data_IF_446912034742
#
_entry.id   IF_446912034742
#
_cell.length_a   1.000
_cell.length_b   1.000
_cell.length_c   1.000
_cell.angle_alpha   90.00
_cell.angle_beta   90.00
_cell.angle_gamma   90.00
#
_symmetry.space_group_name_H-M   'P 1'
#
loop_
_entity.id
_entity.type
_entity.pdbx_description
1 polymer ?
#
# COMPACT_ATOMS: atom_id res chain seq x y z
N UNK A 1 57.07 53.01 -30.89
CA UNK A 1 57.61 53.89 -30.79
C UNK A 1 58.21 54.16 -29.60
N UNK A 2 59.46 54.04 -29.34
CA UNK A 2 59.84 55.75 -28.06
C UNK A 2 60.87 54.98 -28.50
N UNK A 3 61.89 55.51 -28.71
CA UNK A 3 63.86 55.16 -28.89
C UNK A 3 64.47 55.95 -27.54
N UNK A 4 65.61 55.69 -26.81
CA UNK A 4 66.71 56.05 -26.66
C UNK A 4 67.01 56.63 -24.91
N UNK A 5 67.80 56.04 -24.39
CA UNK A 5 68.88 56.47 -24.22
C UNK A 5 70.01 56.34 -23.26
N UNK A 6 71.03 56.13 -23.84
CA UNK A 6 72.28 55.82 -23.28
C UNK A 6 72.89 56.73 -22.42
N UNK A 7 73.14 56.86 -21.30
CA UNK A 7 74.41 57.60 -20.91
C UNK A 7 75.23 56.73 -19.63
N UNK A 8 76.67 56.46 -20.11
CA UNK A 8 77.18 56.26 -18.82
C UNK A 8 78.21 56.70 -17.90
N UNK A 9 78.63 56.23 -16.94
CA UNK A 9 79.25 57.00 -15.90
C UNK A 9 79.12 56.33 -13.94
N UNK A 10 79.45 56.18 -13.83
CA UNK A 10 79.62 55.36 -12.28
C UNK A 10 80.60 54.32 -12.03
N UNK A 11 81.35 54.79 -11.22
CA UNK A 11 82.51 54.18 -10.46
C UNK A 11 82.06 52.69 -9.78
N UNK A 12 82.66 51.72 -9.81
CA UNK A 12 81.92 50.36 -9.62
C UNK A 12 82.72 50.38 -7.99
N UNK A 13 81.34 50.15 -7.04
CA UNK A 13 81.37 49.39 -5.64
C UNK A 13 80.91 48.02 -6.41
N UNK A 14 82.16 46.84 -6.13
CA UNK A 14 81.57 45.40 -6.44
C UNK A 14 80.87 45.03 -5.75
N UNK A 15 79.48 45.22 -5.98
CA UNK A 15 78.65 45.15 -5.34
C UNK A 15 78.52 43.44 -5.91
N UNK A 16 78.44 42.22 -5.29
CA UNK A 16 78.34 40.95 -6.01
C UNK A 16 76.52 41.10 -6.50
N UNK A 17 76.12 41.06 -7.44
CA UNK A 17 74.53 40.95 -7.54
C UNK A 17 74.28 39.69 -7.63
N UNK A 18 73.79 39.15 -6.52
CA UNK A 18 73.55 37.68 -6.30
C UNK A 18 72.56 37.05 -7.87
N UNK A 19 73.15 36.26 -8.35
CA UNK A 19 72.55 35.56 -10.06
C UNK A 19 71.01 35.55 -9.20
N UNK A 20 70.26 35.87 -10.55
CA UNK A 20 68.41 35.84 -10.55
C UNK A 20 68.21 34.52 -10.72
N UNK A 21 67.35 33.58 -10.03
CA UNK A 21 66.76 32.45 -9.86
C UNK A 21 65.76 32.13 -10.98
N UNK A 22 65.90 30.93 -11.93
CA UNK A 22 64.65 30.82 -13.01
C UNK A 22 63.92 30.05 -12.07
N UNK A 23 62.68 31.15 -12.19
CA UNK A 23 61.28 30.28 -12.23
C UNK A 23 60.22 29.32 -12.81
N UNK A 24 59.59 28.79 -12.95
CA UNK A 24 58.68 28.25 -13.98
C UNK A 24 57.46 27.31 -12.74
N UNK A 25 56.55 29.29 -12.72
CA UNK A 25 55.51 29.04 -12.18
C UNK A 25 54.32 28.73 -12.55
N UNK A 26 53.47 27.50 -12.39
CA UNK A 26 52.37 26.98 -13.12
C UNK A 26 51.00 27.35 -12.07
N UNK A 27 50.46 28.22 -12.90
CA UNK A 27 48.81 28.49 -11.73
C UNK A 27 47.36 28.04 -12.21
N UNK A 28 47.04 27.20 -11.86
CA UNK A 28 45.53 25.95 -12.29
C UNK A 28 46.00 25.77 -13.44
N UNK A 29 47.36 25.11 -13.82
CA UNK A 29 48.17 24.67 -15.04
C UNK A 29 48.61 25.92 -15.94
N UNK A 30 48.12 26.80 -15.75
CA UNK A 30 48.81 28.01 -16.91
C UNK A 30 50.41 28.46 -16.27
N UNK A 31 51.51 28.08 -17.16
CA UNK A 31 52.87 28.19 -16.99
C UNK A 31 53.44 29.54 -17.56
N UNK A 32 54.41 30.41 -16.65
CA UNK A 32 55.31 31.62 -16.83
C UNK A 32 56.32 31.33 -16.67
N UNK A 33 57.50 31.65 -17.17
CA UNK A 33 58.55 31.70 -16.85
C UNK A 33 59.11 33.12 -16.52
N UNK A 34 59.84 32.83 -15.67
CA UNK A 34 60.55 34.58 -15.44
C UNK A 34 61.87 34.41 -14.25
N UNK A 35 62.82 35.53 -13.82
CA UNK A 35 63.94 34.94 -13.39
C UNK A 35 62.91 36.23 -12.26
N UNK A 36 63.77 35.97 -10.26
CA UNK A 36 63.59 36.59 -9.56
C UNK A 36 64.84 36.03 -8.74
N UNK A 37 64.64 37.15 -7.70
CA UNK A 37 65.76 37.21 -6.32
C UNK A 37 64.91 37.03 -4.93
N UNK A 38 63.72 36.17 -5.37
CA UNK A 38 62.97 36.00 -4.00
C UNK A 38 63.08 35.00 -3.30
N UNK A 39 63.48 35.10 -2.01
CA UNK A 39 64.41 33.64 -1.29
C UNK A 39 63.31 32.47 -1.07
N UNK A 40 62.16 32.88 -1.16
CA UNK A 40 61.60 31.86 -0.51
C UNK A 40 59.78 32.21 -1.55
N UNK A 41 59.19 30.71 -1.45
CA UNK A 41 57.73 30.68 -2.68
C UNK A 41 56.98 31.30 -2.21
N UNK A 42 56.58 31.71 -0.68
CA UNK A 42 56.21 32.96 -0.50
C UNK A 42 55.92 34.59 -1.24
N UNK A 43 57.62 34.28 -0.90
CA UNK A 43 57.47 36.27 -1.75
C UNK A 43 57.68 35.53 -3.31
N UNK A 44 57.96 35.06 -3.65
CA UNK A 44 57.79 34.36 -5.39
C UNK A 44 56.03 35.13 -5.70
N UNK A 45 55.15 34.31 -4.99
CA UNK A 45 53.86 34.55 -5.26
C UNK A 45 53.79 35.99 -4.57
N UNK A 46 54.17 36.32 -3.39
CA UNK A 46 53.82 37.87 -3.55
C UNK A 46 53.92 38.72 -4.56
N UNK A 47 55.18 38.63 -4.78
CA UNK A 47 55.84 39.59 -6.01
C UNK A 47 54.75 39.50 -7.68
N UNK A 48 54.68 38.30 -7.78
CA UNK A 48 53.72 38.00 -8.62
C UNK A 48 52.00 38.28 -8.57
N UNK A 49 51.43 39.19 -7.07
CA UNK A 49 50.15 39.02 -6.95
C UNK A 49 49.40 38.05 -6.80
N UNK A 50 49.63 37.06 -6.49
CA UNK A 50 49.00 35.77 -6.20
C UNK A 50 49.04 35.55 -4.61
N UNK A 51 47.27 36.10 -4.30
CA UNK A 51 47.42 35.64 -3.16
C UNK A 51 46.90 34.23 -3.03
N UNK A 52 47.20 33.93 -1.84
CA UNK A 52 47.41 32.54 -0.97
C UNK A 52 46.44 32.13 0.00
N UNK A 53 46.18 31.17 0.20
CA UNK A 53 44.85 30.60 1.58
C UNK A 53 45.47 29.44 2.09
N UNK A 54 44.79 28.75 3.08
CA UNK A 54 45.42 27.39 3.76
C UNK A 54 44.52 26.56 2.83
N UNK A 55 43.58 26.99 1.56
CA UNK A 55 43.13 25.90 1.55
C UNK A 55 43.80 25.28 0.04
N UNK A 56 44.40 26.33 -1.04
CA UNK A 56 45.20 26.59 -1.81
C UNK A 56 45.95 25.23 -1.87
N UNK A 57 46.65 24.66 -2.78
CA UNK A 57 47.65 23.67 -2.87
C UNK A 57 48.66 24.82 -3.92
N UNK A 58 49.70 24.86 -2.67
CA UNK A 58 51.17 25.26 -3.25
C UNK A 58 52.63 24.35 -3.20
N UNK A 59 53.07 24.26 -4.32
CA UNK A 59 54.52 23.04 -4.08
C UNK A 59 55.61 23.90 -4.86
N UNK A 60 56.37 23.90 -4.28
CA UNK A 60 57.05 23.66 -3.03
C UNK A 60 55.86 24.45 -1.83
N UNK A 61 56.43 24.19 -0.97
CA UNK A 61 55.26 24.77 0.55
C UNK A 61 56.32 26.13 0.54
N UNK A 62 55.59 27.30 1.06
CA UNK A 62 55.72 28.44 1.07
C UNK A 62 57.08 29.03 1.87
N UNK A 63 57.73 28.40 2.41
CA UNK A 63 58.50 28.53 3.57
C UNK A 63 59.58 27.56 2.31
N UNK A 64 59.48 27.07 1.40
CA UNK A 64 60.75 26.37 0.58
C UNK A 64 61.58 27.22 0.34
N UNK A 65 62.99 27.04 0.30
CA UNK A 65 63.33 28.33 -0.37
C UNK A 65 63.65 28.21 -2.18
N UNK A 66 63.62 29.32 -2.32
CA UNK A 66 64.08 29.09 -4.34
C UNK A 66 65.31 28.99 -4.44
N UNK A 67 65.96 28.66 -5.15
CA UNK A 67 67.38 28.73 -5.78
C UNK A 67 67.61 27.58 -6.85
N UNK A 68 68.61 28.22 -7.94
CA UNK A 68 68.45 27.25 -9.23
C UNK A 68 66.97 27.65 -9.88
N UNK A 69 66.81 27.00 -10.80
CA UNK A 69 65.97 26.34 -11.69
C UNK A 69 64.57 25.54 -10.29
N UNK A 70 63.80 26.71 -10.49
CA UNK A 70 62.91 25.90 -9.34
C UNK A 70 61.06 26.16 -10.24
N UNK A 71 60.42 24.98 -9.85
CA UNK A 71 58.97 25.06 -10.34
C UNK A 71 58.12 25.08 -9.23
N UNK A 72 56.85 26.16 -9.36
CA UNK A 72 56.16 26.56 -8.41
C UNK A 72 54.79 26.40 -8.76
N UNK A 73 54.17 25.80 -8.09
CA UNK A 73 52.85 24.91 -8.68
C UNK A 73 51.96 25.40 -7.98
N UNK A 74 50.92 26.18 -7.82
CA UNK A 74 49.41 26.73 -6.91
C UNK A 74 48.20 26.58 -7.87
N UNK A 75 47.49 25.74 -7.09
CA UNK A 75 46.34 25.06 -7.45
C UNK A 75 45.33 25.50 -6.58
N UNK A 76 44.59 26.59 -7.15
CA UNK A 76 43.21 27.55 -6.21
C UNK A 76 42.10 26.69 -5.67
N UNK A 77 41.94 26.70 -4.45
CA UNK A 77 40.48 25.81 -3.83
C UNK A 77 39.65 26.52 -4.63
N UNK A 78 38.35 25.42 -4.97
CA UNK A 78 37.24 26.23 -5.33
C UNK A 78 36.09 25.31 -4.54
N UNK A 79 34.92 26.35 -3.90
CA UNK A 79 33.89 25.92 -3.15
C UNK A 79 33.11 25.10 -4.56
N UNK A 80 33.11 23.57 -4.18
CA UNK A 80 31.70 23.09 -4.54
C UNK A 80 30.36 22.61 -4.39
N UNK A 81 29.55 23.15 -4.67
CA UNK A 81 27.85 22.53 -3.49
C UNK A 81 27.78 21.79 -4.52
N UNK A 82 27.54 20.59 -4.40
CA UNK A 82 26.98 19.82 -4.76
C UNK A 82 25.19 18.97 -4.38
N UNK A 83 24.47 18.63 -5.11
CA UNK A 83 23.49 17.96 -4.50
C UNK A 83 23.05 16.61 -5.25
N UNK A 84 23.68 15.52 -4.40
CA UNK A 84 23.49 13.82 -5.00
C UNK A 84 21.98 13.23 -4.78
N UNK A 85 21.47 12.92 -5.79
CA UNK A 85 20.21 12.06 -5.64
C UNK A 85 19.28 13.03 -4.40
N UNK A 86 19.45 14.59 -4.60
CA UNK A 86 18.25 15.12 -3.90
C UNK A 86 18.98 15.76 -2.21
N UNK A 87 20.35 15.06 -2.09
CA UNK A 87 21.15 15.48 -0.97
C UNK A 87 21.90 16.66 -0.86
N UNK A 88 22.19 18.14 -0.84
CA UNK A 88 22.68 18.68 -1.00
C UNK A 88 24.11 18.86 0.18
N UNK A 89 25.38 18.68 -0.15
CA UNK A 89 26.73 18.79 0.57
C UNK A 89 27.50 19.78 0.08
N UNK A 90 28.16 20.51 1.37
CA UNK A 90 29.75 21.57 0.04
C UNK A 90 31.02 20.85 0.08
N UNK A 91 31.90 21.13 -0.15
CA UNK A 91 32.79 20.77 -0.83
C UNK A 91 33.99 21.73 -1.15
N UNK A 92 35.48 21.63 -0.77
CA UNK A 92 36.30 22.57 -1.44
C UNK A 92 37.73 21.37 -2.58
N UNK A 93 37.99 22.08 -3.47
CA UNK A 93 38.54 20.98 -4.56
C UNK A 93 39.63 21.78 -5.20
N UNK A 94 40.52 21.34 -5.94
CA UNK A 94 41.32 22.48 -6.85
C UNK A 94 41.66 21.50 -7.97
N UNK A 95 40.20 20.69 -8.35
CA UNK A 95 39.80 20.28 -9.73
C UNK A 95 39.31 21.91 -10.40
N UNK A 96 39.84 21.87 -11.67
CA UNK A 96 39.26 22.60 -12.54
C UNK A 96 37.85 22.72 -13.61
N UNK A 97 37.80 21.27 -13.45
CA UNK A 97 36.21 21.07 -14.49
C UNK A 97 34.87 20.24 -13.66
N UNK A 98 34.02 19.96 -13.72
CA UNK A 98 33.29 19.43 -13.41
C UNK A 98 33.85 17.60 -13.02
N UNK A 99 34.52 16.99 -14.25
CA UNK A 99 34.98 15.91 -14.48
C UNK A 99 35.68 15.84 -13.41
N UNK A 100 36.32 16.77 -13.31
CA UNK A 100 37.91 16.48 -12.41
C UNK A 100 37.09 16.15 -10.81
N UNK A 101 36.25 17.26 -10.79
CA UNK A 101 35.79 17.26 -9.83
C UNK A 101 35.28 15.60 -8.78
N UNK A 102 33.79 15.58 -9.93
CA UNK A 102 33.35 14.39 -9.93
C UNK A 102 34.32 13.11 -9.98
N UNK A 103 35.55 13.23 -10.44
CA UNK A 103 36.39 11.78 -10.15
C UNK A 103 37.11 11.52 -8.67
N UNK A 104 37.42 12.33 -8.69
CA UNK A 104 37.92 12.28 -6.73
C UNK A 104 36.45 12.41 -5.91
N UNK A 105 35.57 12.60 -5.65
CA UNK A 105 34.25 12.25 -5.24
C UNK A 105 34.04 10.70 -5.86
N UNK A 106 34.55 9.71 -6.49
CA UNK A 106 34.35 8.42 -7.30
C UNK A 106 32.84 8.43 -7.55
N UNK A 107 32.62 9.78 -8.67
CA UNK A 107 31.07 9.61 -8.71
C UNK A 107 30.79 9.30 -10.61
N UNK A 108 30.32 7.69 -11.18
CA UNK A 108 30.16 7.47 -12.11
C UNK A 108 30.45 8.72 -13.53
N UNK A 109 30.80 8.09 -14.36
CA UNK A 109 30.66 8.65 -15.92
C UNK A 109 28.74 8.68 -16.29
N UNK A 110 28.69 8.01 -15.79
CA UNK A 110 26.67 7.46 -15.87
C UNK A 110 25.90 7.89 -15.20
N UNK A 111 26.50 9.02 -14.06
CA UNK A 111 25.54 9.75 -13.45
C UNK A 111 24.94 11.42 -14.46
N UNK A 112 23.70 11.20 -14.54
CA UNK A 112 23.16 12.41 -15.00
C UNK A 112 23.42 13.87 -14.32
N UNK A 113 23.65 14.67 -14.75
CA UNK A 113 24.38 16.12 -14.38
C UNK A 113 23.45 17.27 -14.67
N UNK A 114 23.14 18.07 -13.55
CA UNK A 114 22.44 19.67 -14.32
C UNK A 114 23.78 20.33 -15.10
N UNK A 115 24.65 20.07 -15.40
CA UNK A 115 25.60 20.95 -16.33
C UNK A 115 26.48 19.72 -17.16
N UNK A 116 27.24 20.40 -17.89
CA UNK A 116 28.24 19.29 -18.65
C UNK A 116 29.52 18.99 -17.84
N UNK A 117 30.10 17.87 -17.97
CA UNK A 117 31.55 17.17 -17.23
C UNK A 117 32.31 18.21 -17.52
N UNK A 118 32.58 18.75 -18.64
CA UNK A 118 33.87 19.75 -19.24
C UNK A 118 33.27 20.87 -18.49
N UNK A 119 32.19 21.23 -17.99
CA UNK A 119 32.07 22.83 -17.62
C UNK A 119 33.10 23.02 -16.34
N UNK A 120 34.15 24.51 -16.68
CA UNK A 120 34.71 24.74 -15.34
C UNK A 120 34.41 25.39 -14.08
N UNK A 121 35.09 25.29 -13.55
CA UNK A 121 34.75 25.14 -12.31
C UNK A 121 35.19 26.78 -11.78
N UNK A 122 34.84 27.63 -11.88
CA UNK A 122 35.70 28.97 -11.95
C UNK A 122 36.06 29.05 -10.00
N UNK A 123 36.94 30.00 -9.89
CA UNK A 123 37.47 30.56 -8.61
C UNK A 123 36.17 30.91 -7.78
N UNK A 124 35.22 30.91 -7.80
CA UNK A 124 33.48 31.51 -7.42
C UNK A 124 33.04 30.19 -7.12
N UNK A 125 33.27 29.00 -7.44
CA UNK A 125 32.93 28.11 -6.98
C UNK A 125 31.77 27.29 -8.00
N UNK A 126 30.95 26.30 -7.98
CA UNK A 126 29.87 25.97 -9.19
C UNK A 126 28.92 25.05 -8.47
N UNK A 127 27.29 25.31 -8.66
CA UNK A 127 26.69 24.12 -8.27
C UNK A 127 26.29 23.30 -8.89
N UNK A 128 26.19 22.04 -8.62
CA UNK A 128 25.98 20.61 -9.32
C UNK A 128 24.61 20.01 -8.80
N UNK A 129 23.74 19.50 -9.18
CA UNK A 129 23.18 18.68 -9.51
C UNK A 129 23.24 17.56 -10.11
N UNK A 130 23.41 16.41 -9.07
CA UNK A 130 23.42 15.24 -9.56
C UNK A 130 23.03 13.71 -9.70
N UNK A 131 22.28 13.33 -10.36
CA UNK A 131 21.38 11.80 -10.29
C UNK A 131 21.95 10.26 -10.75
N UNK A 132 22.20 9.68 -9.53
CA UNK A 132 23.39 8.66 -9.69
C UNK A 132 22.27 8.02 -10.63
N UNK A 133 23.13 6.94 -11.58
CA UNK A 133 22.77 5.86 -12.32
C UNK A 133 22.93 4.28 -11.52
N UNK A 134 21.49 3.99 -10.86
CA UNK A 134 21.17 2.60 -10.56
C UNK A 134 20.35 1.63 -10.80
N UNK A 135 21.09 0.68 -10.62
CA UNK A 135 21.13 -0.73 -11.24
C UNK A 135 19.57 -1.48 -10.40
N UNK A 136 18.71 -1.95 -11.15
CA UNK A 136 17.06 -2.42 -10.43
C UNK A 136 16.83 -3.58 -11.27
N UNK A 137 16.35 -5.07 -10.35
CA UNK A 137 15.90 -5.71 -11.05
C UNK A 137 14.36 -6.13 -10.98
N UNK A 138 13.67 -5.79 -11.48
CA UNK A 138 11.76 -5.73 -11.53
C UNK A 138 11.22 -7.07 -11.80
N UNK A 139 10.47 -7.92 -11.28
CA UNK A 139 10.30 -9.45 -11.22
C UNK A 139 8.08 -8.59 -11.73
N UNK A 140 8.05 -8.63 -12.80
CA UNK A 140 6.63 -8.10 -12.83
C UNK A 140 5.64 -9.81 -14.11
N UNK A 141 4.51 -10.12 -13.93
CA UNK A 141 3.81 -10.78 -14.12
C UNK A 141 4.91 -12.46 -14.75
N UNK A 142 5.34 -12.92 -13.82
CA UNK A 142 6.84 -13.74 -14.01
C UNK A 142 7.99 -13.34 -14.81
N UNK A 143 7.91 -12.68 -15.60
CA UNK A 143 8.89 -12.16 -16.05
C UNK A 143 9.98 -11.50 -15.23
N UNK A 144 11.39 -11.28 -15.48
CA UNK A 144 12.24 -10.85 -14.94
C UNK A 144 12.72 -9.50 -15.75
N UNK A 145 13.11 -8.60 -15.24
CA UNK A 145 13.33 -7.37 -15.81
C UNK A 145 14.69 -6.67 -15.83
N UNK A 146 15.62 -6.16 -15.87
CA UNK A 146 16.81 -5.38 -15.40
C UNK A 146 16.42 -4.10 -15.90
N UNK A 147 16.73 -3.13 -15.36
CA UNK A 147 16.48 -1.44 -15.37
C UNK A 147 17.81 -0.74 -14.96
N UNK A 148 18.04 0.12 -15.65
CA UNK A 148 19.16 1.04 -15.07
C UNK A 148 18.32 2.51 -15.11
N UNK A 149 18.27 3.33 -13.61
CA UNK A 149 17.27 4.21 -13.55
C UNK A 149 18.29 5.63 -12.72
N UNK A 150 18.24 6.88 -13.63
CA UNK A 150 18.78 7.83 -12.67
C UNK A 150 17.51 8.70 -11.89
N UNK A 151 16.22 8.09 -11.78
CA UNK A 151 15.56 8.21 -10.55
C UNK A 151 15.76 8.25 -9.33
N UNK A 152 14.92 8.86 -8.69
CA UNK A 152 15.03 8.59 -7.04
C UNK A 152 14.05 7.74 -6.33
N UNK A 153 13.37 7.19 -7.52
CA UNK A 153 11.95 6.24 -6.46
C UNK A 153 11.64 4.82 -7.31
N UNK A 154 11.17 4.08 -6.65
CA UNK A 154 11.12 2.56 -7.40
C UNK A 154 9.81 3.34 -7.74
N UNK A 155 8.80 3.65 -8.42
CA UNK A 155 8.01 4.39 -9.11
C UNK A 155 8.68 5.02 -10.69
N UNK A 156 9.77 5.90 -10.49
CA UNK A 156 10.81 5.83 -11.24
C UNK A 156 11.45 4.81 -12.43
N UNK A 157 12.02 3.81 -11.49
CA UNK A 157 12.65 2.53 -11.89
C UNK A 157 11.14 2.02 -13.07
N UNK A 158 10.12 1.56 -12.64
CA UNK A 158 9.13 1.33 -12.74
C UNK A 158 8.64 1.74 -14.30
N UNK A 159 8.63 3.47 -14.54
CA UNK A 159 8.15 4.69 -15.45
C UNK A 159 9.50 4.14 -16.65
N UNK A 160 10.49 4.30 -16.64
CA UNK A 160 11.94 3.68 -16.69
C UNK A 160 11.80 2.13 -17.44
N UNK A 161 11.50 1.84 -17.06
CA UNK A 161 11.37 -0.45 -17.63
C UNK A 161 10.00 0.05 -18.18
N UNK A 162 9.17 0.49 -18.43
CA UNK A 162 8.02 0.87 -19.12
C UNK A 162 6.78 -0.41 -18.47
N UNK A 163 7.27 -0.69 -17.27
CA UNK A 163 5.82 -1.72 -16.63
C UNK A 163 5.05 -0.57 -15.72
N UNK A 164 3.93 -0.72 -16.38
CA UNK A 164 2.38 -0.14 -15.83
C UNK A 164 2.43 -0.90 -14.81
N UNK A 165 1.67 -0.27 -13.82
CA UNK A 165 0.57 -0.94 -12.80
C UNK A 165 -0.30 -0.05 -12.47
N UNK A 166 -1.17 -0.31 -11.70
CA UNK A 166 -2.66 -0.15 -11.20
C UNK A 166 -2.89 0.63 -9.71
N UNK A 167 -3.89 0.84 -9.45
CA UNK A 167 -3.98 1.00 -7.58
C UNK A 167 -4.65 -0.24 -7.40
N UNK A 168 -4.81 -1.35 -7.60
CA UNK A 168 -5.58 -2.60 -7.33
C UNK A 168 -4.04 -3.66 -7.03
N UNK A 169 -2.79 -3.30 -8.48
CA UNK A 169 -1.64 -4.03 -7.82
C UNK A 169 -1.05 -3.65 -7.14
N UNK A 170 -0.18 -5.04 -6.96
CA UNK A 170 1.15 -4.48 -5.73
C UNK A 170 2.63 -4.42 -5.49
N UNK A 171 3.44 -3.73 -5.49
CA UNK A 171 4.11 -3.02 -6.02
C UNK A 171 5.19 -3.25 -4.84
N UNK A 172 6.40 -4.11 -4.56
CA UNK A 172 7.13 -4.22 -3.30
C UNK A 172 8.44 -3.78 -3.36
N UNK A 173 9.40 -3.19 -3.19
CA UNK A 173 8.60 -1.94 -2.21
C UNK A 173 8.08 -0.37 -2.96
N UNK A 174 7.10 0.09 -2.22
CA UNK A 174 6.16 1.03 -2.62
C UNK A 174 6.85 1.57 -3.62
N UNK A 175 5.92 2.14 -4.38
CA UNK A 175 6.39 2.89 -5.30
C UNK A 175 7.47 4.27 -4.95
N UNK A 176 6.63 4.92 -3.93
CA UNK A 176 7.57 6.22 -3.36
C UNK A 176 8.83 5.89 -2.66
N UNK A 177 9.01 4.77 -1.93
CA UNK A 177 10.45 4.32 -1.70
C UNK A 177 11.13 5.10 -2.56
N UNK A 178 12.06 5.17 -1.79
CA UNK A 178 13.88 5.20 -2.44
C UNK A 178 14.34 4.13 -3.39
N UNK A 179 15.13 4.49 -4.49
CA UNK A 179 15.31 3.32 -5.80
C UNK A 179 17.27 3.41 -4.96
N UNK A 180 17.20 2.18 -4.33
CA UNK A 180 18.97 1.59 -4.28
C UNK A 180 19.83 0.81 -5.12
N UNK A 181 20.85 1.00 -5.03
CA UNK A 181 21.66 0.62 -6.16
C UNK A 181 21.07 -1.18 -6.25
N UNK A 182 21.17 -2.04 -7.35
CA UNK A 182 20.67 -3.21 -7.21
C UNK A 182 19.33 -3.66 -6.85
N UNK A 183 18.57 -2.78 -6.68
CA UNK A 183 17.48 -3.00 -5.70
C UNK A 183 16.62 -4.15 -6.29
N UNK A 184 15.81 -4.92 -5.92
CA UNK A 184 14.82 -5.85 -6.11
C UNK A 184 13.23 -5.51 -6.04
N UNK A 185 12.87 -5.11 -7.20
CA UNK A 185 10.91 -4.56 -7.48
C UNK A 185 10.38 -5.89 -7.67
N UNK A 186 9.23 -5.88 -7.03
CA UNK A 186 8.07 -7.11 -7.21
C UNK A 186 7.05 -6.12 -7.49
N UNK A 187 6.36 -6.55 -8.94
CA UNK A 187 5.29 -5.92 -9.05
C UNK A 187 4.26 -7.09 -9.45
N UNK A 188 2.87 -7.44 -8.57
CA UNK A 188 2.09 -8.45 -8.39
C UNK A 188 0.82 -7.82 -9.53
N UNK A 189 0.11 -8.54 -10.55
CA UNK A 189 -0.69 -7.44 -11.54
C UNK A 189 -2.19 -8.32 -10.75
N UNK A 190 -2.83 -7.41 -10.05
CA UNK A 190 -4.27 -7.43 -9.16
C UNK A 190 -5.22 -7.28 -10.08
N UNK A 191 -6.46 -8.17 -10.81
CA UNK A 191 -7.20 -8.57 -11.40
C UNK A 191 -8.31 -8.69 -10.73
N UNK A 192 -9.79 -7.66 -10.61
CA UNK A 192 -11.12 -8.54 -9.87
C UNK A 192 -11.99 -8.50 -10.93
N UNK A 193 -12.47 -9.83 -11.24
CA UNK A 193 -13.42 -9.90 -11.58
C UNK A 193 -15.01 -10.21 -11.03
N UNK A 194 -16.62 -9.94 -11.91
CA UNK A 194 -17.53 -10.01 -11.47
C UNK A 194 -18.10 -10.90 -12.45
N UNK A 195 -19.16 -11.63 -11.67
CA UNK A 195 -19.66 -12.71 -12.51
C UNK A 195 -20.84 -13.28 -11.68
N UNK A 196 -22.13 -13.42 -12.80
CA UNK A 196 -23.24 -13.20 -12.12
C UNK A 196 -23.75 -14.42 -13.02
N UNK A 197 -24.21 -15.75 -11.62
CA UNK A 197 -24.56 -17.23 -12.18
C UNK A 197 -26.14 -17.54 -11.63
N UNK A 198 -26.78 -17.82 -12.27
CA UNK A 198 -28.18 -18.53 -12.07
C UNK A 198 -28.20 -20.05 -11.67
N UNK A 199 -28.40 -19.63 -10.22
CA UNK A 199 -28.20 -21.39 -9.46
C UNK A 199 -29.94 -21.83 -9.47
N UNK A 200 -30.21 -23.25 -10.31
CA UNK A 200 -31.51 -23.97 -10.42
C UNK A 200 -31.63 -24.27 -8.56
N UNK A 201 -32.64 -24.70 -8.02
CA UNK A 201 -32.62 -25.61 -7.06
C UNK A 201 -34.59 -26.26 -7.31
N UNK A 202 -33.85 -27.61 -7.95
CA UNK A 202 -35.06 -28.52 -8.40
C UNK A 202 -36.03 -28.77 -7.85
N UNK A 203 -36.94 -29.17 -7.92
CA UNK A 203 -38.07 -28.94 -6.83
C UNK A 203 -38.43 -30.62 -6.64
N UNK A 204 -38.21 -30.99 -5.30
CA UNK A 204 -39.08 -32.73 -5.06
C UNK A 204 -40.70 -33.06 -5.37
N UNK A 205 -40.68 -33.96 -5.83
CA UNK A 205 -41.93 -34.67 -5.81
C UNK A 205 -42.41 -35.48 -3.92
N UNK A 206 -43.26 -34.98 -3.55
CA UNK A 206 -43.83 -35.11 -2.51
C UNK A 206 -45.49 -35.96 -2.89
N UNK A 207 -45.17 -37.38 -1.89
CA UNK A 207 -46.67 -38.02 -2.49
C UNK A 207 -47.53 -37.67 -0.88
N UNK A 208 -48.94 -38.02 -0.77
CA UNK A 208 -49.40 -37.49 0.20
C UNK A 208 -50.98 -38.24 0.20
N UNK A 209 -51.28 -39.14 0.99
CA UNK A 209 -52.17 -40.34 1.03
C UNK A 209 -53.55 -39.26 1.34
N UNK A 210 -54.62 -39.90 0.50
CA UNK A 210 -56.01 -39.61 0.86
C UNK A 210 -57.21 -40.12 0.55
N UNK A 211 -58.26 -40.12 1.22
CA UNK A 211 -59.52 -41.26 1.56
C UNK A 211 -59.79 -40.31 0.22
N UNK A 212 -60.35 -39.40 -0.14
CA UNK A 212 -60.88 -38.62 -1.28
C UNK A 212 -60.75 -39.38 -2.38
N UNK A 213 -59.86 -40.24 -2.69
CA UNK A 213 -59.50 -40.81 -4.21
C UNK A 213 -59.61 -41.98 -4.03
N UNK A 214 -59.95 -43.17 -4.95
CA UNK A 214 -60.15 -44.86 -4.83
C UNK A 214 -58.42 -45.25 -4.73
N UNK A 215 -58.30 -46.53 -3.96
CA UNK A 215 -57.10 -46.57 -4.20
C UNK A 215 -56.33 -47.52 -5.08
N UNK A 216 -55.45 -46.46 -5.84
CA UNK A 216 -54.35 -46.81 -6.67
C UNK A 216 -54.22 -45.50 -7.72
N UNK A 217 -55.62 -44.73 -7.45
CA UNK A 217 -55.41 -43.39 -8.16
C UNK A 217 -54.84 -42.68 -8.07
N UNK A 218 -54.07 -41.56 -8.84
CA UNK A 218 -53.27 -40.55 -8.04
C UNK A 218 -53.76 -39.31 -8.92
N UNK A 219 -53.47 -37.96 -8.08
CA UNK A 219 -54.14 -36.90 -8.59
C UNK A 219 -52.61 -35.62 -7.97
N UNK A 220 -52.15 -34.86 -9.21
CA UNK A 220 -51.38 -33.85 -8.60
C UNK A 220 -52.17 -32.53 -8.25
N UNK A 221 -51.50 -32.01 -7.26
CA UNK A 221 -52.74 -31.47 -5.56
C UNK A 221 -51.83 -29.80 -6.35
N UNK A 222 -50.35 -29.98 -5.83
CA UNK A 222 -49.50 -29.04 -6.46
C UNK A 222 -48.37 -29.43 -7.59
N UNK A 223 -48.32 -28.12 -8.59
CA UNK A 223 -47.25 -28.24 -9.77
C UNK A 223 -45.61 -27.88 -8.81
N UNK A 224 -45.07 -28.72 -9.29
CA UNK A 224 -43.68 -28.32 -8.74
C UNK A 224 -43.22 -27.82 -9.69
N UNK A 225 -42.35 -26.47 -8.94
CA UNK A 225 -41.53 -24.75 -9.67
C UNK A 225 -40.05 -25.42 -8.97
N UNK A 226 -38.89 -25.31 -10.13
CA UNK A 226 -37.55 -25.14 -9.87
C UNK A 226 -37.22 -23.70 -9.17
N UNK A 227 -36.88 -23.57 -8.44
CA UNK A 227 -36.19 -22.62 -7.71
C UNK A 227 -35.42 -21.36 -8.40
N UNK A 228 -35.21 -20.12 -8.52
CA UNK A 228 -33.83 -19.78 -9.04
C UNK A 228 -33.24 -18.69 -8.26
N UNK A 229 -32.11 -18.74 -8.01
CA UNK A 229 -31.32 -17.84 -7.31
C UNK A 229 -30.84 -17.26 -8.26
N UNK A 230 -30.17 -15.82 -8.23
CA UNK A 230 -28.85 -14.96 -8.78
C UNK A 230 -27.97 -14.80 -8.00
N UNK A 231 -27.00 -15.00 -8.39
CA UNK A 231 -25.84 -15.06 -7.24
C UNK A 231 -24.76 -14.04 -8.17
N UNK A 232 -24.62 -13.05 -7.57
CA UNK A 232 -23.24 -12.18 -7.79
C UNK A 232 -22.25 -12.61 -7.26
N UNK A 233 -20.94 -12.86 -7.79
CA UNK A 233 -19.53 -13.19 -7.36
C UNK A 233 -18.34 -12.45 -7.85
N UNK A 234 -17.46 -12.23 -6.81
CA UNK A 234 -16.22 -11.94 -7.50
C UNK A 234 -15.12 -12.40 -7.23
N UNK A 235 -14.16 -12.30 -8.11
CA UNK A 235 -12.92 -13.44 -8.29
C UNK A 235 -11.61 -12.71 -8.13
N UNK A 236 -10.74 -12.70 -7.30
CA UNK A 236 -9.65 -12.30 -7.50
C UNK A 236 -8.49 -12.56 -7.96
N UNK A 237 -7.54 -12.36 -9.10
CA UNK A 237 -6.11 -12.91 -9.51
C UNK A 237 -5.23 -12.16 -8.95
N UNK A 238 -5.04 -13.18 -8.53
CA UNK A 238 -2.83 -12.11 -8.40
C UNK A 238 -2.16 -13.08 -9.55
N UNK A 239 -1.41 -12.35 -10.45
CA UNK A 239 -0.35 -12.68 -11.63
C UNK A 239 -0.99 -13.85 -12.76
N UNK A 240 -2.69 -13.82 -12.32
CA UNK A 240 -3.36 -14.84 -13.18
C UNK A 240 -4.07 -15.90 -12.27
N UNK A 241 -3.62 -16.15 -10.87
CA UNK A 241 -4.00 -16.92 -10.42
C UNK A 241 -5.26 -16.48 -9.73
N UNK A 242 -6.20 -17.51 -9.53
CA UNK A 242 -7.56 -17.24 -8.72
C UNK A 242 -7.26 -17.25 -6.74
N UNK A 243 -7.41 -16.24 -6.26
CA UNK A 243 -6.33 -16.15 -4.96
C UNK A 243 -7.81 -15.88 -3.91
N UNK A 244 -8.87 -15.61 -4.25
CA UNK A 244 -9.74 -14.94 -3.25
C UNK A 244 -11.55 -15.21 -4.39
N UNK A 245 -12.05 -15.93 -3.75
CA UNK A 245 -13.96 -15.86 -4.08
C UNK A 245 -15.02 -16.02 -3.34
N UNK A 246 -15.53 -14.70 -3.82
CA UNK A 246 -16.34 -13.97 -2.93
C UNK A 246 -17.71 -14.19 -3.24
N UNK A 247 -18.73 -14.65 -2.90
CA UNK A 247 -20.42 -14.42 -3.15
C UNK A 247 -20.49 -12.85 -2.49
N UNK A 248 -21.15 -11.43 -3.46
CA UNK A 248 -21.46 -10.61 -3.07
C UNK A 248 -22.96 -10.42 -2.84
N UNK A 249 -23.60 -10.68 -3.86
CA UNK A 249 -25.00 -11.01 -3.07
C UNK A 249 -25.65 -11.59 -4.22
N UNK A 250 -26.78 -12.63 -3.60
CA UNK A 250 -27.75 -13.58 -4.06
C UNK A 250 -29.37 -12.97 -3.40
N UNK A 251 -29.82 -13.24 -4.74
CA UNK A 251 -31.85 -12.67 -5.12
C UNK A 251 -32.08 -14.08 -5.74
N UNK A 252 -33.26 -14.25 -4.62
CA UNK A 252 -34.62 -15.21 -4.99
C UNK A 252 -35.01 -14.28 -6.49
N UNK A 253 -35.41 -15.27 -7.59
CA UNK A 253 -35.78 -14.82 -9.16
C UNK A 253 -36.69 -15.67 -8.68
N UNK A 254 -36.68 -17.01 -8.42
CA UNK A 254 -38.16 -17.79 -8.29
C UNK A 254 -38.32 -18.70 -7.13
N UNK A 255 -39.21 -18.37 -6.45
CA UNK A 255 -38.92 -19.53 -5.10
C UNK A 255 -39.05 -20.72 -5.36
N UNK A 256 -38.42 -21.59 -4.74
CA UNK A 256 -38.74 -23.00 -5.36
C UNK A 256 -39.86 -23.71 -4.54
N UNK A 257 -40.72 -24.35 -5.04
CA UNK A 257 -42.03 -25.36 -4.63
C UNK A 257 -42.24 -26.88 -5.08
N UNK A 258 -42.19 -27.60 -4.04
CA UNK A 258 -42.48 -28.80 -4.54
C UNK A 258 -43.67 -29.48 -4.96
N UNK A 259 -43.42 -30.59 -5.68
CA UNK A 259 -44.47 -30.92 -6.29
C UNK A 259 -45.06 -31.82 -5.49
N UNK A 260 -46.60 -31.85 -5.09
CA UNK A 260 -47.67 -32.94 -4.28
C UNK A 260 -48.64 -33.75 -5.02
N UNK A 261 -48.45 -34.89 -5.00
CA UNK A 261 -49.24 -35.87 -5.47
C UNK A 261 -49.97 -36.54 -4.45
N UNK A 262 -51.23 -36.62 -4.56
CA UNK A 262 -52.17 -37.33 -3.68
C UNK A 262 -52.33 -38.73 -4.33
N UNK A 263 -52.05 -40.23 -3.51
CA UNK A 263 -52.68 -40.94 -3.81
C UNK A 263 -53.41 -41.77 -2.72
N UNK A 264 -54.50 -42.61 -3.44
CA UNK A 264 -55.44 -43.09 -3.07
C UNK A 264 -56.07 -44.05 -2.02
N UNK A 265 -56.59 -43.98 -1.12
CA UNK A 265 -56.45 -44.98 -0.32
C UNK A 265 -57.88 -45.16 0.17
N UNK A 266 -58.67 -44.71 -0.23
CA UNK A 266 -60.13 -45.30 -0.35
C UNK A 266 -60.48 -46.69 -0.66
N UNK A 267 -60.80 -47.64 -0.25
CA UNK A 267 -61.10 -49.19 -0.61
C UNK A 267 -62.71 -48.97 -1.33
N UNK A 268 -62.39 -50.14 -2.50
CA UNK A 268 -63.61 -49.87 -3.45
C UNK A 268 -64.93 -50.74 -2.43
N UNK A 269 -65.98 -49.63 -2.10
CA UNK A 269 -67.01 -50.45 -1.62
C UNK A 269 -67.35 -51.88 -2.28
N UNK A 270 -67.56 -52.58 -1.20
CA UNK A 270 -68.00 -54.29 -1.73
C UNK A 270 -69.29 -54.01 -1.85
N UNK A 271 -70.00 -54.11 -2.86
CA UNK A 271 -71.36 -54.28 -3.50
C UNK A 271 -72.12 -55.45 -2.42
N UNK A 272 -72.95 -55.19 -1.90
CA UNK A 272 -73.36 -56.14 -0.80
C UNK A 272 -74.94 -55.87 -1.06
N UNK A 273 -75.93 -57.24 -1.47
CA UNK A 273 -77.09 -57.33 -1.87
C UNK A 273 -77.64 -58.15 -1.05
N UNK A 274 -78.76 -57.46 -0.26
CA UNK A 274 -79.69 -58.41 0.41
C UNK A 274 -79.75 -58.86 1.45
N UNK A 275 -80.29 -58.53 2.96
CA UNK A 275 -81.20 -59.58 3.74
C UNK A 275 -81.00 -59.95 5.00
N UNK A 276 -81.13 -59.38 6.44
CA UNK A 276 -82.01 -60.39 7.30
C UNK A 276 -81.32 -60.87 8.26
N UNK A 277 -81.39 -60.47 9.58
CA UNK A 277 -81.59 -60.99 11.05
C UNK A 277 -81.05 -61.06 12.00
N UNK A 278 -81.47 -60.82 13.56
CA UNK A 278 -81.00 -61.20 14.62
C UNK A 278 -80.40 -60.96 15.42
N UNK A 279 -80.47 -59.91 16.32
CA UNK A 279 -80.56 -59.81 17.83
C UNK A 279 -79.08 -60.42 18.65
N UNK A 280 -79.24 -59.33 19.58
CA UNK A 280 -79.28 -59.32 21.05
C UNK A 280 -77.54 -58.68 21.35
N UNK A 281 -78.46 -57.81 22.48
CA UNK A 281 -77.52 -57.60 23.87
C UNK A 281 -76.38 -57.14 24.10
N UNK A 282 -75.77 -55.85 25.14
CA UNK A 282 -76.42 -55.43 26.66
C UNK A 282 -74.88 -54.41 26.55
N UNK A 283 -75.14 -53.26 26.59
CA UNK A 283 -75.47 -52.48 28.03
C UNK A 283 -74.71 -50.94 27.94
N UNK A 284 -75.47 -50.01 27.93
CA UNK A 284 -74.87 -48.86 29.22
C UNK A 284 -73.57 -47.64 29.14
N UNK A 285 -73.87 -46.75 28.54
CA UNK A 285 -73.66 -45.23 29.55
C UNK A 285 -73.51 -44.35 28.92
N UNK A 286 -73.83 -43.17 28.99
CA UNK A 286 -74.35 -42.03 29.33
C UNK A 286 -72.65 -41.24 29.00
N UNK A 287 -72.28 -40.16 28.36
CA UNK A 287 -73.25 -38.99 28.45
C UNK A 287 -72.57 -37.73 28.22
N UNK A 288 -72.86 -36.72 27.75
CA UNK A 288 -72.58 -35.30 28.18
C UNK A 288 -71.43 -34.59 26.87
N UNK A 289 -72.17 -34.08 25.79
CA UNK A 289 -72.52 -32.78 25.53
C UNK A 289 -71.46 -31.27 25.93
N UNK A 290 -71.68 -30.51 24.45
CA UNK A 290 -71.10 -29.30 25.18
C UNK A 290 -69.69 -28.60 24.68
N UNK A 291 -69.56 -27.59 24.18
CA UNK A 291 -70.64 -26.59 23.87
C UNK A 291 -69.37 -25.51 22.48
N UNK A 292 -69.85 -24.77 22.23
CA UNK A 292 -69.68 -23.37 21.66
C UNK A 292 -68.26 -22.94 21.73
N UNK A 293 -67.68 -22.48 20.76
CA UNK A 293 -67.85 -21.39 19.97
C UNK A 293 -67.30 -20.29 19.95
N UNK A 294 -66.63 -18.96 19.22
CA UNK A 294 -66.21 -17.88 19.16
C UNK A 294 -65.23 -17.60 18.47
N UNK A 295 -65.84 -17.12 16.80
CA UNK A 295 -65.13 -15.96 16.03
C UNK A 295 -63.83 -14.71 16.46
N UNK A 296 -63.32 -14.42 15.80
CA UNK A 296 -63.02 -12.80 15.96
C UNK A 296 -61.24 -12.84 15.63
N UNK A 297 -60.98 -12.24 14.42
CA UNK A 297 -59.98 -11.45 13.95
C UNK A 297 -58.82 -10.55 14.84
N UNK A 298 -57.88 -10.71 13.83
CA UNK A 298 -57.21 -8.63 13.72
C UNK A 298 -56.39 -8.59 14.65
N UNK A 299 -55.17 -8.28 14.60
CA UNK A 299 -54.11 -7.30 14.67
C UNK A 299 -52.88 -7.34 15.57
N UNK A 300 -51.91 -7.73 14.64
CA UNK A 300 -50.84 -7.12 15.04
C UNK A 300 -49.98 -7.41 16.37
N UNK A 301 -48.51 -7.27 16.33
CA UNK A 301 -47.63 -7.63 17.85
C UNK A 301 -46.89 -6.58 17.44
N UNK A 302 -47.30 -5.60 18.44
CA UNK A 302 -46.17 -4.72 18.72
C UNK A 302 -44.68 -4.36 19.42
N UNK A 303 -43.95 -4.12 19.04
CA UNK A 303 -42.41 -3.64 20.01
C UNK A 303 -42.32 -4.47 21.37
N UNK A 304 -41.41 -5.35 21.41
CA UNK A 304 -40.94 -5.70 22.63
C UNK A 304 -39.64 -5.40 22.67
N UNK A 305 -39.41 -4.69 23.34
CA UNK A 305 -37.88 -4.43 24.00
C UNK A 305 -37.57 -5.56 24.77
N UNK A 306 -36.23 -5.91 24.38
CA UNK A 306 -35.83 -7.05 24.88
C UNK A 306 -34.65 -6.32 25.91
N UNK A 307 -34.96 -6.79 26.94
CA UNK A 307 -33.59 -6.11 28.34
C UNK A 307 -32.74 -6.87 27.18
N UNK A 308 -31.57 -6.60 26.44
CA UNK A 308 -30.36 -7.03 26.23
C UNK A 308 -29.35 -6.18 26.59
N UNK A 309 -28.49 -7.11 27.29
CA UNK A 309 -26.70 -6.21 28.17
C UNK A 309 -26.62 -5.10 27.01
N UNK A 310 -26.48 -4.04 27.53
CA UNK A 310 -25.80 -2.88 27.29
C UNK A 310 -24.84 -2.37 28.19
N UNK A 311 -23.93 -1.27 27.45
CA UNK A 311 -22.48 -0.74 28.23
C UNK A 311 -22.25 0.39 27.49
N UNK A 312 -21.14 1.30 27.86
CA UNK A 312 -20.29 1.98 27.14
C UNK A 312 -19.20 1.75 27.50
N UNK A 313 -18.41 1.77 26.22
CA UNK A 313 -16.88 1.66 26.34
C UNK A 313 -15.91 2.58 25.56
N UNK A 314 -14.65 2.58 25.61
CA UNK A 314 -14.15 2.64 23.74
C UNK A 314 -14.49 1.65 23.11
N UNK A 315 -14.36 1.83 21.72
CA UNK A 315 -14.40 0.94 20.31
C UNK A 315 -13.00 1.51 19.83
N UNK A 316 -12.10 0.26 18.90
CA UNK A 316 -11.51 0.68 18.13
C UNK A 316 -11.69 -0.02 17.03
N UNK A 317 -10.66 -0.57 15.95
CA UNK A 317 -11.55 -0.99 14.79
C UNK A 317 -9.74 -1.49 14.42
N UNK A 318 -9.78 -2.70 13.76
CA UNK A 318 -8.94 -3.91 13.44
C UNK A 318 -8.87 -3.95 11.76
N UNK A 319 -7.94 -4.21 11.10
CA UNK A 319 -7.91 -4.31 9.79
C UNK A 319 -6.94 -5.52 9.44
N UNK A 320 -6.35 -6.30 10.00
CA UNK A 320 -5.33 -7.58 10.25
C UNK A 320 -6.54 -8.69 9.81
N UNK A 321 -5.93 -9.18 8.46
CA UNK A 321 -6.26 -10.30 7.94
C UNK A 321 -6.01 -11.48 8.78
N UNK A 322 -6.75 -12.08 10.27
CA UNK A 322 -6.41 -12.98 10.88
C UNK A 322 -8.12 -13.97 10.57
N UNK A 323 -7.39 -15.28 11.31
CA UNK A 323 -8.61 -15.97 11.56
C UNK A 323 -9.40 -15.48 12.99
N UNK A 324 -10.79 -15.55 13.06
CA UNK A 324 -11.43 -14.82 14.17
C UNK A 324 -11.45 -16.04 15.14
N UNK A 325 -11.69 -15.56 16.59
CA UNK A 325 -12.22 -16.24 17.40
C UNK A 325 -13.28 -17.79 17.24
N UNK A 326 -14.44 -17.01 16.32
CA UNK A 326 -15.15 -18.00 15.72
C UNK A 326 -14.85 -19.59 15.03
N UNK A 327 -13.43 -18.83 14.63
CA UNK A 327 -13.09 -20.24 13.03
C UNK A 327 -13.74 -19.20 12.01
N UNK A 328 -14.21 -18.15 11.65
CA UNK A 328 -14.47 -17.34 10.33
C UNK A 328 -12.97 -16.29 10.07
N UNK A 329 -12.98 -16.81 8.71
CA UNK A 329 -12.25 -15.39 8.17
C UNK A 329 -12.45 -14.45 8.34
N UNK A 330 -11.20 -13.31 8.92
CA UNK A 330 -11.55 -12.23 9.11
C UNK A 330 -12.08 -11.23 8.03
N UNK A 331 -13.22 -10.79 7.93
CA UNK A 331 -13.65 -9.74 6.76
C UNK A 331 -13.46 -8.36 7.11
N UNK A 332 -12.73 -7.76 7.31
CA UNK A 332 -12.55 -6.48 7.22
C UNK A 332 -13.80 -5.27 6.49
N UNK A 333 -14.19 -5.99 5.29
CA UNK A 333 -15.53 -5.25 4.81
C UNK A 333 -16.68 -5.39 5.51
N UNK A 334 -17.39 -6.36 6.35
CA UNK A 334 -18.23 -7.03 6.71
C UNK A 334 -18.78 -6.38 8.22
N UNK A 335 -19.25 -6.18 8.49
CA UNK A 335 -20.36 -5.64 10.07
C UNK A 335 -20.23 -6.60 11.12
N UNK A 336 -18.92 -6.73 11.43
CA UNK A 336 -18.33 -7.64 12.73
C UNK A 336 -17.48 -7.00 13.55
N UNK A 337 -17.51 -8.05 14.73
CA UNK A 337 -16.85 -6.65 15.99
C UNK A 337 -16.28 -7.92 16.96
N UNK A 338 -15.24 -7.83 17.41
CA UNK A 338 -14.64 -8.71 18.49
C UNK A 338 -15.37 -7.95 19.80
N UNK A 339 -15.64 -8.81 20.56
CA UNK A 339 -16.26 -8.79 21.94
C UNK A 339 -15.61 -9.28 23.08
N UNK A 340 -14.98 -9.15 24.39
CA UNK A 340 -14.72 -9.77 25.92
C UNK A 340 -15.50 -10.96 25.62
N UNK A 341 -16.69 -11.00 26.13
CA UNK A 341 -17.45 -12.21 27.10
C UNK A 341 -18.76 -12.41 25.85
N UNK A 342 -19.23 -11.49 25.01
CA UNK A 342 -20.36 -11.67 24.58
C UNK A 342 -20.65 -13.23 23.32
N UNK A 343 -21.61 -13.68 23.33
CA UNK A 343 -21.78 -15.30 22.67
C UNK A 343 -21.69 -14.92 21.44
N UNK A 344 -20.97 -15.47 20.87
CA UNK A 344 -20.48 -15.34 19.13
C UNK A 344 -22.16 -15.81 18.59
N UNK A 345 -22.04 -14.74 17.28
CA UNK A 345 -23.46 -14.54 16.40
C UNK A 345 -24.59 -13.85 17.18
N UNK A 346 -24.02 -12.87 18.17
CA UNK A 346 -25.15 -11.84 19.26
C UNK A 346 -24.55 -10.61 18.03
N UNK A 347 -26.18 -10.44 18.22
CA UNK A 347 -26.29 -8.98 17.02
C UNK A 347 -26.42 -7.20 18.12
N UNK A 348 -25.08 -6.76 17.84
CA UNK A 348 -24.90 -5.68 18.46
C UNK A 348 -25.17 -4.71 17.87
N UNK A 349 -26.05 -3.46 18.31
CA UNK A 349 -26.41 -2.18 18.07
C UNK A 349 -25.17 -1.18 18.65
N UNK A 350 -24.33 -0.69 18.11
CA UNK A 350 -23.19 0.21 18.87
C UNK A 350 -23.36 1.32 18.00
N UNK A 351 -23.45 2.76 18.78
CA UNK A 351 -23.84 4.05 18.57
C UNK A 351 -22.57 5.03 18.89
N UNK A 352 -22.19 5.98 18.41
CA UNK A 352 -20.70 6.35 18.60
C UNK A 352 -21.67 7.32 19.69
N UNK A 353 -21.08 7.94 19.97
CA UNK A 353 -21.44 9.15 21.33
C UNK A 353 -20.90 10.78 20.97
N UNK A 354 -19.87 10.63 20.02
CA UNK A 354 -19.72 11.59 19.58
C UNK A 354 -20.56 12.11 18.53
N UNK A 355 -20.96 11.76 17.91
CA UNK A 355 -21.43 11.97 16.34
C UNK A 355 -23.19 11.77 16.47
N UNK A 356 -23.74 10.94 17.28
CA UNK A 356 -24.68 9.66 17.51
C UNK A 356 -25.28 8.79 16.59
N UNK A 357 -24.00 8.31 15.56
CA UNK A 357 -24.39 7.43 14.36
C UNK A 357 -24.47 6.08 14.94
N UNK A 358 -24.80 5.08 14.69
CA UNK A 358 -25.76 3.79 15.10
C UNK A 358 -25.50 2.75 13.74
N UNK A 359 -24.64 1.38 14.40
CA UNK A 359 -24.73 0.55 13.14
C UNK A 359 -24.95 -0.94 14.17
N UNK A 360 -25.45 -1.32 13.17
CA UNK A 360 -25.43 -3.25 13.58
C UNK A 360 -24.43 -4.24 13.67
N UNK A 361 -23.84 -5.33 14.66
CA UNK A 361 -22.33 -5.58 14.13
C UNK A 361 -22.97 -7.00 14.64
N UNK A 362 -22.28 -7.88 14.19
CA UNK A 362 -22.02 -9.49 14.84
C UNK A 362 -21.20 -9.55 15.21
N UNK A 363 -20.99 -10.68 16.94
CA UNK A 363 -19.48 -10.43 17.34
C UNK A 363 -19.18 -12.44 16.87
N UNK A 364 -18.16 -12.11 16.33
CA UNK A 364 -17.58 -13.19 15.60
C UNK A 364 -15.98 -13.45 16.15
N UNK A 365 -15.48 -12.55 16.93
CA UNK A 365 -13.98 -12.56 17.57
C UNK A 365 -14.25 -12.29 18.76
N UNK A 366 -13.05 -12.52 19.63
CA UNK A 366 -12.69 -12.02 21.22
C UNK A 366 -11.39 -10.48 20.87
N UNK A 367 -11.66 -10.04 22.31
CA UNK A 367 -10.86 -8.99 22.52
C UNK A 367 -11.80 -7.45 22.30
N UNK A 368 -11.71 -6.70 22.55
CA UNK A 368 -9.83 -6.23 22.21
C UNK A 368 -9.52 -6.30 24.00
N UNK A 369 -8.22 -6.84 24.26
CA UNK A 369 -8.00 -7.37 25.94
C UNK A 369 -7.19 -5.98 26.55
N UNK A 370 -8.15 -4.82 26.23
CA UNK A 370 -7.04 -3.82 26.76
C UNK A 370 -8.31 -3.19 27.91
N UNK A 371 -7.72 -2.50 28.73
CA UNK A 371 -8.59 -1.56 29.53
C UNK A 371 -9.48 -0.46 29.10
N UNK A 372 -10.23 -0.03 29.57
CA UNK A 372 -11.35 0.84 28.75
C UNK A 372 -12.28 0.29 27.56
N UNK A 373 -11.58 -0.52 26.72
CA UNK A 373 -12.29 -1.08 25.64
C UNK A 373 -12.67 -1.99 25.45
N UNK A 374 -14.53 -2.09 24.93
CA UNK A 374 -14.89 -3.05 24.99
C UNK A 374 -15.38 -3.58 23.68
N UNK A 375 -15.32 -2.55 22.51
CA UNK A 375 -15.57 -3.26 21.11
C UNK A 375 -14.20 -3.37 20.49
N UNK A 376 -13.86 -3.99 19.52
CA UNK A 376 -13.06 -3.95 18.14
C UNK A 376 -13.82 -4.33 16.87
N UNK A 377 -14.15 -3.04 16.11
CA UNK A 377 -14.95 -3.01 15.36
C UNK A 377 -14.34 -3.52 13.77
N UNK A 378 -14.97 -4.18 13.24
CA UNK A 378 -14.70 -3.90 11.66
C UNK A 378 -14.06 -2.74 10.89
N UNK A 379 -13.64 -2.25 10.03
CA UNK A 379 -13.13 -1.13 9.12
C UNK A 379 -14.50 -0.79 8.92
N UNK A 380 -15.12 -1.97 8.11
CA UNK A 380 -16.50 -1.28 7.38
C UNK A 380 -17.54 -0.64 8.84
N UNK A 381 -17.61 -1.11 10.20
CA UNK A 381 -18.60 -0.76 10.77
C UNK A 381 -18.20 0.42 11.95
N UNK A 382 -16.50 0.19 11.44
CA UNK A 382 -16.12 1.96 12.39
C UNK A 382 -16.47 2.58 11.16
N UNK A 383 -16.10 2.71 9.88
CA UNK A 383 -16.05 3.80 8.64
C UNK A 383 -18.10 4.14 8.90
N UNK A 384 -18.67 3.34 9.21
CA UNK A 384 -20.55 3.96 9.45
C UNK A 384 -20.71 4.42 10.30
N UNK A 385 -19.88 4.31 11.36
CA UNK A 385 -20.27 5.22 12.63
C UNK A 385 -19.06 6.69 13.25
N UNK A 386 -18.33 6.48 12.33
CA UNK A 386 -17.16 7.63 12.98
C UNK A 386 -16.47 7.81 11.81
N UNK A 387 -15.74 6.95 10.83
CA UNK A 387 -14.76 6.95 10.21
C UNK A 387 -13.57 5.97 10.74
N UNK A 388 -12.52 6.09 10.15
CA UNK A 388 -11.18 5.61 10.68
C UNK A 388 -10.33 6.17 11.20
N UNK A 389 -9.99 7.37 10.48
CA UNK A 389 -9.14 8.79 11.28
C UNK A 389 -9.20 9.04 12.58
N UNK A 390 -10.26 8.27 13.45
CA UNK A 390 -10.45 9.05 14.84
C UNK A 390 -9.58 7.97 15.71
N UNK A 391 -9.26 6.47 15.70
CA UNK A 391 -8.74 5.59 15.74
C UNK A 391 -9.47 4.41 17.05
N UNK A 392 -9.86 5.71 17.91
CA UNK A 392 -10.99 5.34 18.89
C UNK A 392 -11.89 6.07 19.28
N UNK A 393 -13.67 5.61 19.57
CA UNK A 393 -14.19 6.15 19.58
C UNK A 393 -14.88 5.68 20.77
N UNK A 394 -15.83 6.84 21.59
CA UNK A 394 -16.51 6.37 23.02
C UNK A 394 -17.66 5.68 22.12
N UNK A 395 -18.46 4.57 23.02
CA UNK A 395 -19.56 3.81 22.17
C UNK A 395 -20.54 3.73 23.41
N UNK A 396 -22.07 3.74 23.17
CA UNK A 396 -23.21 2.65 23.91
C UNK A 396 -23.17 1.60 22.89
N UNK A 397 -23.21 0.26 23.76
CA UNK A 397 -23.82 -0.37 22.78
C UNK A 397 -24.64 -1.24 23.59
N UNK A 398 -25.78 -2.01 22.96
CA UNK A 398 -27.20 -3.10 23.15
C UNK A 398 -26.51 -4.47 22.35
N UNK A 399 -27.07 -5.38 22.73
CA UNK A 399 -27.42 -6.63 22.28
C UNK A 399 -28.83 -6.59 21.79
N UNK A 400 -29.13 -7.10 20.63
CA UNK A 400 -29.91 -6.97 20.06
C UNK A 400 -31.39 -8.29 19.83
#
# INVERSE_FOLDING_TARGET
MIAGLLTAGGLGYGGYVAAADDVNLSVDGQSTRFTTHAGTVADVLRDQGIAVNDRDDVQPSLTSEVAGPTTITVNFARQLTITIDGKKDSYWTTARSVDEALQEMNIPASAKLSTSRGAKIDRTGIHIKVDTSKTATIVAGGKTLKVTSTGRTIADALKQAKVAYDKDDQVSPKPSSALRDKAKIVVKIVEVKKATKKIEHEFKTIEKETASLEKGETKTDTTGITGITEEVWQYVYVDGKETEKRKLSSKVLKKKRDKIVLVGTKEPKKSDDSNDDSKNDDSDSNDDSGDSGGSGNDDEPKNDEASGKSGTCEASYYWQGQMTANGEQFNTNDFTAAHKSLPFNSRVRVTNLNNGKSTVVRINDRGPYISGRCLDLSRAAMKAIGGTSAGVVPVKYKVL
#
